data_IF_003304266083
#
_entry.id   IF_003304266083
#
_cell.length_a   1.000
_cell.length_b   1.000
_cell.length_c   1.000
_cell.angle_alpha   90.00
_cell.angle_beta   90.00
_cell.angle_gamma   90.00
#
_symmetry.space_group_name_H-M   'P 1'
#
loop_
_entity.id
_entity.type
_entity.pdbx_description
1 polymer ?
#
# COMPACT_ATOMS: atom_id res chain seq x y z
N UNK A 1 5.87 -45.98 -1.35
CA UNK A 1 6.96 -46.30 -0.43
C UNK A 1 7.36 -44.75 -0.65
N UNK A 2 7.03 -43.83 0.16
CA UNK A 2 8.16 -42.82 0.13
C UNK A 2 9.69 -42.92 0.66
N UNK A 3 10.34 -42.48 -1.02
CA UNK A 3 11.72 -42.19 -0.70
C UNK A 3 12.14 -41.35 0.03
N UNK A 4 12.37 -41.37 0.82
CA UNK A 4 13.53 -40.63 1.73
C UNK A 4 14.60 -39.95 1.14
N UNK A 5 14.59 -38.79 0.55
CA UNK A 5 16.12 -38.13 -0.18
C UNK A 5 16.66 -37.44 1.02
N UNK A 6 17.50 -38.39 1.63
CA UNK A 6 18.26 -37.68 2.74
C UNK A 6 19.50 -36.69 2.17
N UNK A 7 19.19 -35.39 2.67
CA UNK A 7 20.42 -33.93 2.21
C UNK A 7 21.66 -34.67 2.06
N UNK A 8 22.68 -34.62 1.91
CA UNK A 8 23.93 -34.73 2.27
C UNK A 8 24.83 -34.34 3.42
N UNK A 9 25.50 -34.37 4.12
CA UNK A 9 26.48 -33.96 4.80
C UNK A 9 27.25 -33.47 4.24
N UNK A 10 26.92 -31.75 4.67
CA UNK A 10 27.98 -30.69 3.60
C UNK A 10 28.76 -30.13 5.08
N UNK A 11 30.08 -30.01 5.17
CA UNK A 11 30.97 -29.47 6.36
C UNK A 11 30.75 -27.94 6.61
N UNK A 12 30.62 -27.46 5.53
CA UNK A 12 30.25 -25.57 5.30
C UNK A 12 28.92 -25.15 5.89
N UNK A 13 28.53 -25.32 7.14
CA UNK A 13 27.47 -24.59 7.62
C UNK A 13 27.17 -23.03 7.17
N UNK A 14 27.37 -22.55 6.52
CA UNK A 14 27.31 -20.89 5.87
C UNK A 14 25.67 -20.73 6.45
N UNK A 15 24.90 -21.67 7.21
CA UNK A 15 23.80 -21.13 7.93
C UNK A 15 23.26 -20.01 8.61
N UNK A 16 24.35 -19.25 9.31
CA UNK A 16 24.70 -18.42 9.75
C UNK A 16 24.53 -16.90 9.71
N UNK A 17 24.69 -16.96 8.00
CA UNK A 17 25.10 -15.39 7.53
C UNK A 17 23.87 -14.87 7.25
N UNK A 18 23.22 -13.77 8.57
CA UNK A 18 22.26 -13.08 8.41
C UNK A 18 22.36 -12.10 6.91
N UNK A 19 21.20 -12.61 5.70
CA UNK A 19 21.54 -11.84 4.42
C UNK A 19 20.64 -10.72 4.67
N UNK A 20 19.94 -10.71 5.12
CA UNK A 20 18.21 -9.31 5.23
C UNK A 20 18.12 -9.63 6.79
N UNK A 21 18.22 -8.47 7.08
CA UNK A 21 17.23 -8.23 9.01
C UNK A 21 16.27 -6.68 9.09
N UNK A 22 15.70 -7.21 9.88
CA UNK A 22 14.68 -5.88 10.16
C UNK A 22 15.74 -4.98 11.29
N UNK A 23 16.46 -5.39 11.51
CA UNK A 23 17.48 -3.96 12.15
C UNK A 23 18.18 -3.64 11.74
N UNK A 24 17.48 -2.34 10.54
CA UNK A 24 18.33 -1.26 10.20
C UNK A 24 18.61 -0.61 10.87
N UNK A 25 19.97 -0.10 11.47
CA UNK A 25 20.87 0.83 12.08
C UNK A 25 20.59 0.75 13.33
N UNK A 26 19.96 -0.27 14.18
CA UNK A 26 20.21 -0.96 15.74
C UNK A 26 20.90 -2.24 15.76
N UNK A 27 21.39 -2.46 17.22
CA UNK A 27 21.82 -3.63 17.88
C UNK A 27 20.91 -5.08 17.35
N UNK A 28 20.66 -5.89 16.38
CA UNK A 28 19.70 -6.70 16.88
C UNK A 28 19.92 -7.50 17.88
N UNK A 29 18.39 -7.95 18.02
CA UNK A 29 18.25 -8.76 19.56
C UNK A 29 18.46 -10.52 18.67
N UNK A 30 18.62 -11.47 19.79
CA UNK A 30 18.72 -12.61 19.89
C UNK A 30 17.40 -13.07 19.18
N UNK A 31 17.70 -13.84 18.17
CA UNK A 31 16.59 -15.37 17.89
C UNK A 31 16.33 -15.81 18.59
N UNK A 32 15.21 -16.06 19.02
CA UNK A 32 14.62 -17.13 19.59
C UNK A 32 14.90 -18.44 19.43
N UNK A 33 15.46 -18.92 20.49
CA UNK A 33 16.41 -20.48 20.05
C UNK A 33 15.76 -21.48 19.80
N UNK A 34 14.10 -21.36 20.19
CA UNK A 34 13.29 -22.77 19.51
C UNK A 34 13.12 -22.49 17.87
N UNK A 35 13.53 -21.07 17.60
CA UNK A 35 12.85 -20.64 15.86
C UNK A 35 14.53 -20.44 15.05
N UNK A 36 15.67 -20.93 15.27
CA UNK A 36 17.04 -20.21 15.20
C UNK A 36 16.77 -21.30 13.94
N UNK A 37 16.33 -22.72 13.33
CA UNK A 37 16.50 -23.32 12.11
C UNK A 37 15.55 -22.79 10.95
N UNK A 38 14.30 -22.63 11.53
CA UNK A 38 13.21 -21.71 10.80
C UNK A 38 14.39 -20.30 10.16
N UNK A 39 14.78 -19.35 11.50
CA UNK A 39 14.99 -17.79 11.04
C UNK A 39 16.16 -17.79 9.91
N UNK A 40 17.34 -18.98 10.13
CA UNK A 40 18.42 -19.89 9.30
C UNK A 40 17.66 -20.26 7.72
N UNK A 41 16.74 -21.10 7.61
CA UNK A 41 16.04 -21.17 6.44
C UNK A 41 15.30 -19.95 5.35
N UNK A 42 14.96 -19.24 6.41
CA UNK A 42 14.29 -17.86 5.96
C UNK A 42 15.82 -16.65 5.15
N UNK A 43 16.69 -16.76 5.87
CA UNK A 43 17.87 -16.27 5.47
C UNK A 43 18.50 -17.00 4.11
N UNK A 44 18.29 -18.26 4.39
CA UNK A 44 18.62 -18.85 2.75
C UNK A 44 17.96 -19.07 1.63
N UNK A 45 17.07 -18.52 1.97
CA UNK A 45 15.98 -18.03 0.67
C UNK A 45 16.53 -16.64 0.01
N UNK A 46 16.95 -15.73 1.13
CA UNK A 46 17.15 -14.59 0.99
C UNK A 46 18.66 -14.47 0.12
N UNK A 47 19.17 -15.40 0.65
CA UNK A 47 20.92 -15.61 -0.21
C UNK A 47 20.44 -16.30 -1.49
N UNK A 48 19.55 -17.18 -2.01
CA UNK A 48 18.98 -17.66 -2.87
C UNK A 48 18.26 -16.68 -4.04
N UNK A 49 17.78 -15.96 -3.78
CA UNK A 49 17.24 -14.21 -4.09
C UNK A 49 17.97 -13.67 -4.30
N UNK A 50 19.53 -13.35 -3.63
CA UNK A 50 20.16 -12.37 -4.00
C UNK A 50 20.80 -13.36 -5.44
N UNK A 51 21.12 -14.39 -5.18
CA UNK A 51 21.70 -15.09 -6.19
C UNK A 51 21.08 -15.29 -7.68
N UNK A 52 19.99 -14.71 -7.43
CA UNK A 52 18.93 -14.99 -8.66
C UNK A 52 18.72 -16.51 -8.36
N UNK A 53 18.62 -17.53 -8.05
CA UNK A 53 18.21 -19.20 -8.06
C UNK A 53 17.12 -19.04 -7.63
N UNK A 54 16.74 -18.89 -8.10
CA UNK A 54 14.47 -18.99 -8.44
C UNK A 54 14.24 -20.29 -7.49
N UNK A 55 14.15 -21.38 -8.00
CA UNK A 55 14.41 -22.85 -7.98
C UNK A 55 14.64 -23.37 -6.27
N UNK A 56 15.91 -22.54 -6.27
CA UNK A 56 16.25 -23.22 -4.77
C UNK A 56 16.11 -21.88 -3.64
N UNK A 57 15.25 -21.11 -3.85
CA UNK A 57 14.70 -19.92 -3.08
C UNK A 57 13.31 -20.51 -2.92
N UNK A 58 12.57 -20.74 -3.87
CA UNK A 58 10.78 -20.95 -3.83
C UNK A 58 10.86 -22.18 -3.22
N UNK A 59 11.75 -23.66 -3.08
CA UNK A 59 11.88 -24.80 -2.38
C UNK A 59 12.35 -24.51 -0.98
N UNK A 60 13.22 -23.78 -0.63
CA UNK A 60 13.51 -23.24 0.48
C UNK A 60 12.59 -22.35 1.25
N UNK A 61 12.22 -21.74 0.79
CA UNK A 61 11.11 -20.47 1.51
C UNK A 61 9.43 -21.32 1.46
N UNK A 62 9.19 -22.35 0.50
CA UNK A 62 8.08 -23.06 1.17
C UNK A 62 8.84 -24.26 2.35
N UNK A 63 9.59 -24.66 2.09
CA UNK A 63 10.01 -25.94 3.45
C UNK A 63 9.68 -24.83 4.97
N UNK A 64 10.36 -23.26 4.76
CA UNK A 64 10.02 -22.14 5.79
C UNK A 64 8.49 -22.09 5.92
N UNK A 65 7.75 -22.15 4.78
CA UNK A 65 6.24 -22.12 5.23
C UNK A 65 5.68 -23.24 6.09
N UNK A 66 5.88 -24.11 5.60
CA UNK A 66 5.38 -25.21 6.22
C UNK A 66 6.16 -25.46 7.50
N UNK A 67 7.64 -25.18 8.11
CA UNK A 67 8.03 -25.25 9.40
C UNK A 67 6.96 -23.92 10.17
N UNK A 68 6.62 -22.97 9.53
CA UNK A 68 6.05 -21.94 10.23
C UNK A 68 4.27 -21.85 10.72
N UNK A 69 4.23 -22.90 9.66
CA UNK A 69 2.34 -22.81 9.78
C UNK A 69 2.59 -24.24 10.79
N UNK A 70 3.76 -24.91 11.15
CA UNK A 70 3.57 -26.00 12.38
C UNK A 70 3.75 -25.04 13.43
N UNK A 71 4.98 -23.66 13.36
CA UNK A 71 5.16 -23.59 14.56
C UNK A 71 3.93 -22.56 15.14
N UNK A 72 3.14 -21.86 14.18
CA UNK A 72 2.50 -21.16 14.83
C UNK A 72 1.22 -21.99 15.56
N UNK A 73 1.01 -22.89 14.82
CA UNK A 73 -0.13 -23.88 15.74
C UNK A 73 0.45 -24.73 16.78
N UNK A 74 1.47 -24.61 17.15
CA UNK A 74 2.61 -25.29 18.47
C UNK A 74 2.30 -24.22 19.78
N UNK A 75 2.64 -23.11 18.93
CA UNK A 75 2.17 -21.79 20.20
C UNK A 75 0.98 -20.91 20.37
N UNK A 76 -0.02 -22.11 19.28
CA UNK A 76 -1.28 -21.48 19.79
C UNK A 76 -1.79 -20.24 19.28
N UNK A 77 -1.22 -19.65 17.95
CA UNK A 77 -1.12 -18.17 17.90
C UNK A 77 -2.07 -18.31 15.94
N UNK A 78 -2.67 -17.31 16.12
CA UNK A 78 -3.64 -16.95 15.07
C UNK A 78 -3.41 -16.11 14.13
N UNK A 79 -2.39 -15.32 14.08
CA UNK A 79 -2.12 -14.01 13.41
C UNK A 79 -0.77 -14.51 13.32
N UNK A 80 -0.10 -13.64 12.24
CA UNK A 80 0.99 -13.67 11.92
C UNK A 80 2.10 -12.23 12.74
N UNK A 81 1.39 -11.56 13.12
CA UNK A 81 1.62 -10.36 13.98
C UNK A 81 1.96 -10.36 15.60
N UNK A 82 1.51 -11.73 15.75
CA UNK A 82 1.08 -12.22 17.36
C UNK A 82 2.27 -13.55 17.16
N UNK A 83 2.40 -13.96 15.99
CA UNK A 83 3.70 -14.73 16.08
C UNK A 83 5.63 -14.13 16.29
N UNK A 84 5.27 -13.09 15.26
CA UNK A 84 6.38 -12.21 15.16
C UNK A 84 6.52 -11.58 16.35
N UNK A 85 5.92 -11.65 17.79
CA UNK A 85 6.52 -11.21 18.95
C UNK A 85 7.26 -12.45 19.66
N UNK A 86 6.67 -13.97 19.19
CA UNK A 86 7.17 -15.12 19.76
C UNK A 86 9.10 -15.58 19.03
N UNK A 87 8.59 -15.30 17.55
CA UNK A 87 9.64 -15.46 16.32
C UNK A 87 10.79 -14.96 16.91
N UNK A 88 10.96 -13.77 17.25
CA UNK A 88 12.11 -12.69 17.25
C UNK A 88 13.15 -13.06 16.13
N UNK A 89 12.88 -13.32 14.97
CA UNK A 89 13.38 -13.43 13.89
C UNK A 89 14.67 -12.44 13.05
N UNK A 90 15.16 -12.51 12.34
CA UNK A 90 15.57 -11.39 11.77
C UNK A 90 15.21 -10.67 10.50
N UNK A 91 13.67 -11.76 10.26
CA UNK A 91 12.55 -10.73 9.30
C UNK A 91 10.96 -11.06 10.29
N UNK A 92 10.32 -10.40 10.36
CA UNK A 92 9.32 -10.25 10.58
C UNK A 92 8.38 -10.95 9.65
N UNK A 93 7.62 -12.03 9.89
CA UNK A 93 7.03 -13.09 9.34
C UNK A 93 5.88 -12.15 8.60
N UNK A 94 5.17 -11.79 9.43
CA UNK A 94 4.42 -10.64 8.84
C UNK A 94 4.75 -9.87 7.21
N UNK A 95 6.09 -9.46 7.45
CA UNK A 95 6.78 -8.85 6.34
C UNK A 95 7.08 -10.01 5.12
N UNK A 96 7.69 -11.16 5.69
CA UNK A 96 8.07 -12.17 4.61
C UNK A 96 7.19 -12.99 3.80
N UNK A 97 5.68 -13.13 4.29
CA UNK A 97 5.49 -13.83 3.63
C UNK A 97 4.75 -12.85 2.02
N UNK A 98 4.90 -11.71 2.25
CA UNK A 98 4.85 -10.91 1.23
C UNK A 98 6.09 -10.76 0.12
N UNK A 99 6.97 -11.21 0.50
CA UNK A 99 8.39 -11.73 -0.51
C UNK A 99 8.56 -12.91 -0.60
N UNK A 100 7.66 -14.01 0.07
CA UNK A 100 7.65 -15.59 -1.14
C UNK A 100 6.33 -15.04 -1.77
N UNK A 101 5.60 -14.24 -2.14
CA UNK A 101 4.44 -13.90 -2.73
C UNK A 101 5.23 -13.44 -4.18
N UNK A 102 5.93 -12.15 -3.65
CA UNK A 102 6.80 -11.79 -5.15
C UNK A 102 7.68 -12.47 -5.72
N UNK A 103 8.19 -13.65 -4.51
CA UNK A 103 9.29 -14.44 -5.45
C UNK A 103 8.08 -15.37 -6.77
N UNK A 104 7.15 -16.18 -6.13
CA UNK A 104 6.35 -16.55 -7.00
C UNK A 104 5.71 -15.92 -7.95
N UNK A 105 5.30 -14.60 -8.13
CA UNK A 105 5.18 -13.64 -9.32
C UNK A 105 6.12 -13.74 -9.81
N UNK A 106 7.07 -12.94 -9.99
CA UNK A 106 8.52 -13.31 -10.41
C UNK A 106 8.46 -14.45 -11.31
N UNK A 107 8.32 -15.68 -10.55
CA UNK A 107 8.48 -16.64 -11.43
C UNK A 107 7.05 -16.62 -12.69
N UNK A 108 6.19 -16.87 -11.85
CA UNK A 108 4.93 -16.92 -12.82
C UNK A 108 4.91 -16.17 -14.23
N UNK A 109 5.35 -14.91 -13.80
CA UNK A 109 5.31 -13.80 -14.79
C UNK A 109 6.48 -13.87 -16.16
N UNK A 110 7.74 -14.53 -15.72
CA UNK A 110 8.56 -14.89 -16.29
C UNK A 110 8.25 -16.00 -17.31
N UNK A 111 7.88 -17.04 -16.83
CA UNK A 111 7.88 -18.78 -17.35
C UNK A 111 7.26 -18.39 -18.46
N UNK A 112 7.79 -19.54 -19.65
CA UNK A 112 6.94 -19.82 -20.75
C UNK A 112 7.33 -21.51 -20.43
N UNK A 113 7.25 -22.25 -19.49
CA UNK A 113 7.10 -23.80 -19.13
C UNK A 113 5.95 -23.76 -18.74
N UNK A 114 4.71 -24.10 -19.43
CA UNK A 114 3.18 -24.28 -19.08
C UNK A 114 3.17 -25.39 -17.32
N UNK A 115 3.95 -26.23 -17.43
CA UNK A 115 3.92 -27.19 -16.09
C UNK A 115 4.99 -26.39 -14.90
N UNK A 116 5.24 -25.60 -15.16
CA UNK A 116 6.17 -24.33 -14.01
C UNK A 116 5.34 -23.59 -13.62
N UNK A 117 4.59 -22.93 -14.77
CA UNK A 117 2.95 -21.98 -15.01
C UNK A 117 1.93 -22.43 -13.66
N UNK A 118 1.52 -23.47 -14.23
CA UNK A 118 0.55 -24.66 -13.58
C UNK A 118 0.92 -24.92 -11.90
N UNK A 119 1.96 -25.23 -11.60
CA UNK A 119 2.36 -25.52 -10.51
C UNK A 119 3.06 -24.39 -9.31
N UNK A 120 3.55 -23.50 -9.59
CA UNK A 120 3.78 -22.24 -8.95
C UNK A 120 2.26 -21.05 -9.22
N UNK A 121 1.58 -21.15 -10.10
CA UNK A 121 0.42 -20.22 -10.11
C UNK A 121 -0.27 -21.28 -9.43
N UNK A 122 -0.66 -22.55 -9.25
CA UNK A 122 -1.48 -22.88 -8.16
C UNK A 122 -0.63 -22.92 -6.74
N UNK A 123 0.51 -22.82 -6.39
CA UNK A 123 1.13 -22.79 -5.30
C UNK A 123 0.78 -21.41 -4.60
N UNK A 124 1.43 -20.32 -4.97
CA UNK A 124 0.73 -18.75 -5.34
C UNK A 124 -0.70 -18.64 -5.04
N UNK A 125 -1.74 -19.40 -5.57
CA UNK A 125 -3.19 -19.23 -5.31
C UNK A 125 -3.56 -19.60 -3.70
N UNK A 126 -2.57 -21.03 -3.45
CA UNK A 126 -2.85 -21.61 -2.30
C UNK A 126 -2.19 -20.74 -1.22
N UNK A 127 -0.95 -20.30 -1.19
CA UNK A 127 -0.28 -19.59 -0.20
C UNK A 127 -1.05 -18.25 -0.29
N UNK A 128 -1.47 -17.69 -0.55
CA UNK A 128 -2.47 -16.01 -0.63
C UNK A 128 -3.69 -16.90 0.33
N UNK A 129 -4.05 -17.68 -0.25
CA UNK A 129 -5.73 -17.82 0.59
C UNK A 129 -4.90 -18.29 2.04
N UNK A 130 -4.21 -18.99 2.11
CA UNK A 130 -3.84 -19.23 3.56
C UNK A 130 -3.18 -17.46 4.44
N UNK A 131 -2.42 -17.37 3.72
CA UNK A 131 -1.99 -16.05 4.25
C UNK A 131 -3.18 -15.19 4.88
N UNK A 132 -4.51 -14.90 3.82
CA UNK A 132 -5.33 -14.19 4.38
C UNK A 132 -6.04 -14.71 5.67
N UNK A 133 -5.79 -16.16 6.07
CA UNK A 133 -6.49 -16.90 7.34
C UNK A 133 -5.69 -16.23 8.94
N UNK A 134 -4.26 -15.55 8.89
CA UNK A 134 -3.52 -15.03 9.46
C UNK A 134 -3.79 -13.61 9.73
N UNK A 135 -4.44 -12.84 9.11
CA UNK A 135 -4.37 -11.35 8.83
C UNK A 135 -5.26 -10.91 9.76
N UNK A 136 -5.01 -9.62 10.17
CA UNK A 136 -6.02 -9.37 11.29
C UNK A 136 -6.53 -8.22 10.57
N UNK A 137 -7.59 -7.68 10.97
CA UNK A 137 -8.46 -6.34 10.18
C UNK A 137 -7.76 -5.60 10.09
N UNK A 138 -7.28 -4.77 10.62
CA UNK A 138 -5.97 -3.86 10.35
C UNK A 138 -4.85 -3.71 9.38
N UNK A 139 -4.54 -5.40 8.89
CA UNK A 139 -3.97 -5.73 8.25
C UNK A 139 -4.51 -5.26 6.75
N UNK A 140 -4.75 -4.28 5.78
CA UNK A 140 -5.66 -3.78 5.20
C UNK A 140 -4.91 -3.73 4.07
N UNK A 141 -3.56 -3.46 3.81
CA UNK A 141 -2.85 -3.68 2.63
C UNK A 141 -2.12 -5.28 2.50
N UNK A 142 -2.07 -5.91 3.71
CA UNK A 142 -1.58 -6.91 2.95
C UNK A 142 -3.18 -8.23 2.39
N UNK A 143 -3.73 -7.86 3.10
CA UNK A 143 -4.83 -8.51 2.54
C UNK A 143 -5.32 -8.42 1.48
N UNK A 144 -5.16 -6.74 0.96
CA UNK A 144 -5.42 -5.99 -0.79
C UNK A 144 -4.74 -6.83 -1.36
N UNK A 145 -3.31 -7.00 -1.34
CA UNK A 145 -2.21 -7.70 -2.02
C UNK A 145 -2.29 -9.24 -1.96
N UNK A 146 -2.73 -10.06 -1.07
CA UNK A 146 -2.68 -11.15 -1.05
C UNK A 146 -4.21 -11.48 -2.01
N UNK A 147 -5.23 -10.84 -1.89
CA UNK A 147 -6.19 -10.84 -2.58
C UNK A 147 -6.10 -10.54 -4.21
N UNK A 148 -5.66 -9.36 -4.37
CA UNK A 148 -4.99 -9.40 -6.29
C UNK A 148 -4.34 -10.19 -6.50
N UNK A 149 -3.11 -10.76 -5.71
CA UNK A 149 -2.18 -12.13 -6.62
C UNK A 149 -3.43 -13.01 -6.72
N UNK A 150 -3.99 -13.39 -5.95
CA UNK A 150 -4.59 -15.22 -5.80
C UNK A 150 -5.78 -14.26 -7.73
N UNK A 151 -6.50 -13.27 -7.27
CA UNK A 151 -7.49 -12.90 -8.87
C UNK A 151 -6.42 -12.95 -10.22
N UNK A 152 -5.40 -12.11 -9.99
CA UNK A 152 -4.68 -11.92 -11.47
C UNK A 152 -3.72 -13.36 -11.38
N UNK A 153 -3.49 -14.00 -10.44
CA UNK A 153 -2.88 -15.44 -11.04
C UNK A 153 -3.58 -16.44 -11.35
N UNK A 154 -5.40 -16.35 -11.43
CA UNK A 154 -6.08 -17.13 -12.47
C UNK A 154 -6.32 -16.43 -13.49
N UNK A 155 -6.04 -14.88 -13.95
CA UNK A 155 -5.70 -14.73 -15.14
C UNK A 155 -4.46 -15.25 -15.88
N UNK A 156 -3.39 -15.67 -15.02
CA UNK A 156 -1.96 -15.75 -15.68
C UNK A 156 -2.34 -17.36 -16.18
N UNK A 157 -3.40 -18.47 -15.27
CA UNK A 157 -3.26 -19.49 -15.61
C UNK A 157 -4.40 -19.72 -16.55
N UNK A 158 -5.39 -18.78 -17.28
CA UNK A 158 -5.53 -18.80 -18.34
C UNK A 158 -7.36 -18.60 -18.03
N UNK A 159 -7.74 -18.72 -16.87
CA UNK A 159 -8.79 -18.77 -16.06
C UNK A 159 -9.57 -17.83 -15.66
N UNK A 160 -9.49 -16.69 -16.77
CA UNK A 160 -10.09 -15.57 -16.82
C UNK A 160 -11.50 -15.26 -16.26
N UNK A 161 -12.35 -15.95 -15.90
CA UNK A 161 -13.52 -16.05 -15.35
C UNK A 161 -13.48 -16.03 -13.92
N UNK A 162 -12.92 -16.87 -13.41
CA UNK A 162 -12.45 -16.54 -11.56
C UNK A 162 -11.73 -15.59 -11.48
N UNK A 163 -10.84 -15.16 -12.04
CA UNK A 163 -10.18 -13.81 -12.07
C UNK A 163 -11.28 -12.39 -11.96
N UNK A 164 -11.92 -12.46 -12.69
CA UNK A 164 -13.06 -11.72 -12.43
C UNK A 164 -14.07 -11.95 -12.22
N UNK A 165 -14.49 -12.79 -11.31
CA UNK A 165 -16.00 -13.18 -10.07
C UNK A 165 -14.56 -12.89 -9.15
N UNK A 166 -13.60 -13.04 -8.88
CA UNK A 166 -12.83 -12.49 -7.60
C UNK A 166 -12.93 -10.68 -7.53
N UNK A 167 -12.08 -10.19 -8.65
CA UNK A 167 -12.14 -8.62 -8.98
C UNK A 167 -13.14 -7.86 -8.29
N UNK A 168 -14.38 -8.58 -9.07
CA UNK A 168 -15.78 -7.96 -8.96
C UNK A 168 -16.18 -8.17 -7.41
N UNK A 169 -15.93 -9.26 -6.89
CA UNK A 169 -16.61 -9.81 -5.36
C UNK A 169 -15.58 -8.85 -4.50
N UNK A 170 -14.07 -8.33 -4.47
CA UNK A 170 -13.74 -8.12 -4.04
C UNK A 170 -14.15 -6.53 -4.15
N UNK A 171 -13.81 -5.90 -5.20
CA UNK A 171 -14.47 -4.61 -5.80
C UNK A 171 -15.79 -4.31 -5.39
N UNK A 172 -16.75 -5.21 -4.87
CA UNK A 172 -17.98 -4.95 -4.32
C UNK A 172 -17.89 -4.92 -2.43
N UNK A 173 -17.04 -5.36 -2.18
CA UNK A 173 -16.82 -5.13 -1.09
C UNK A 173 -15.90 -4.21 -0.38
N UNK A 174 -14.97 -3.64 -1.21
CA UNK A 174 -14.07 -2.28 -1.27
C UNK A 174 -14.06 -1.56 -2.33
N UNK A 175 -15.11 -0.75 -3.05
CA UNK A 175 -14.97 -0.69 -3.76
C UNK A 175 -13.77 1.09 -3.83
N UNK A 176 -13.67 1.50 -2.44
CA UNK A 176 -12.35 2.44 -2.38
C UNK A 176 -11.01 2.28 -2.90
N UNK A 177 -10.77 1.10 -3.36
CA UNK A 177 -9.67 0.33 -3.45
C UNK A 177 -9.11 0.65 -4.89
N UNK A 178 -8.05 1.53 -4.79
CA UNK A 178 -7.86 1.98 -6.27
C UNK A 178 -7.10 0.96 -6.72
N UNK A 179 -5.99 -0.05 -6.04
CA UNK A 179 -5.01 -0.95 -6.46
C UNK A 179 -5.85 -2.32 -7.24
N UNK A 180 -6.97 -2.64 -6.43
CA UNK A 180 -8.01 -3.28 -6.96
C UNK A 180 -8.49 -2.75 -8.43
N UNK A 181 -8.79 -1.97 -8.43
CA UNK A 181 -9.23 -1.42 -10.00
C UNK A 181 -7.99 -1.72 -11.08
N UNK A 182 -7.00 -0.94 -10.73
CA UNK A 182 -5.55 -0.58 -11.63
C UNK A 182 -5.71 -2.66 -12.06
N UNK A 183 -5.70 -3.39 -10.77
CA UNK A 183 -5.00 -4.75 -11.05
C UNK A 183 -5.79 -4.93 -11.79
N UNK A 184 -7.10 -5.29 -11.56
CA UNK A 184 -8.17 -5.75 -12.58
C UNK A 184 -8.07 -5.04 -13.69
N UNK A 185 -7.78 -3.69 -14.55
CA UNK A 185 -7.64 -3.04 -15.65
C UNK A 185 -6.58 -3.98 -16.45
N UNK A 186 -5.25 -3.99 -15.63
CA UNK A 186 -4.15 -4.31 -16.17
C UNK A 186 -4.14 -5.28 -16.85
N UNK A 187 -4.92 -6.67 -16.61
CA UNK A 187 -4.77 -7.96 -16.91
C UNK A 187 -5.57 -7.47 -18.36
N UNK A 188 -6.39 -6.51 -18.74
CA UNK A 188 -6.72 -6.76 -20.26
C UNK A 188 -5.65 -5.88 -21.18
N UNK A 189 -4.60 -5.21 -21.08
CA UNK A 189 -4.03 -4.35 -21.80
C UNK A 189 -1.86 -4.82 -21.51
N UNK A 190 -2.11 -4.96 -20.55
CA UNK A 190 -0.48 -5.09 -20.32
C UNK A 190 0.52 -6.07 -20.05
N UNK A 191 0.14 -7.35 -20.42
CA UNK A 191 0.71 -8.46 -20.08
C UNK A 191 0.82 -9.38 -21.72
N UNK A 192 -0.21 -9.06 -22.20
CA UNK A 192 -0.34 -10.13 -23.06
C UNK A 192 -0.94 -9.55 -24.94
N UNK A 193 -0.55 -8.76 -25.41
CA UNK A 193 -0.41 -8.23 -26.85
C UNK A 193 -1.88 -8.89 -27.35
N UNK A 194 -1.56 -10.23 -27.56
CA UNK A 194 -2.28 -11.06 -28.58
C UNK A 194 -4.25 -10.60 -27.55
N UNK A 195 -4.27 -10.32 -26.01
CA UNK A 195 -5.62 -10.53 -25.45
C UNK A 195 -6.02 -8.85 -25.05
N UNK A 196 -5.43 -8.06 -25.27
CA UNK A 196 -5.47 -6.84 -25.40
C UNK A 196 -6.79 -6.37 -25.51
N UNK A 197 -8.02 -5.86 -24.75
CA UNK A 197 -8.97 -5.05 -24.55
C UNK A 197 -8.79 -4.05 -23.93
N UNK A 198 -8.60 -2.95 -24.78
CA UNK A 198 -8.21 -1.54 -23.83
C UNK A 198 -9.60 -1.14 -23.45
N UNK A 199 -10.62 -1.07 -24.56
CA UNK A 199 -12.26 -0.83 -24.45
C UNK A 199 -12.45 -1.33 -22.73
N UNK A 200 -12.45 -2.41 -22.41
CA UNK A 200 -12.42 -3.32 -21.12
C UNK A 200 -11.77 -2.87 -20.34
N UNK A 201 -10.90 -2.43 -20.38
CA UNK A 201 -9.83 -1.89 -19.26
C UNK A 201 -10.07 -0.36 -19.08
N UNK A 202 -10.32 0.49 -20.11
CA UNK A 202 -10.96 1.69 -19.83
C UNK A 202 -12.10 1.98 -18.88
N UNK A 203 -12.86 0.80 -19.00
CA UNK A 203 -14.34 0.36 -18.56
C UNK A 203 -14.05 0.49 -16.68
N UNK A 204 -13.10 -0.57 -16.50
CA UNK A 204 -12.86 -0.57 -15.56
C UNK A 204 -12.31 0.97 -14.76
N UNK A 205 -11.59 1.60 -15.11
CA UNK A 205 -10.69 2.42 -14.77
C UNK A 205 -11.78 3.69 -14.39
N UNK A 206 -12.52 3.92 -15.04
CA UNK A 206 -13.47 4.68 -15.24
C UNK A 206 -14.62 4.89 -13.97
N UNK A 207 -15.26 2.90 -14.04
CA UNK A 207 -15.72 2.94 -12.94
C UNK A 207 -15.46 3.38 -11.34
N UNK A 208 -13.98 2.50 -11.64
CA UNK A 208 -13.24 3.45 -10.38
C UNK A 208 -13.03 4.59 -10.02
N UNK A 209 -12.94 6.05 -11.01
CA UNK A 209 -13.27 7.07 -10.78
C UNK A 209 -14.79 7.75 -10.75
N UNK A 210 -15.49 6.82 -10.42
CA UNK A 210 -16.88 7.37 -10.27
C UNK A 210 -16.87 6.76 -8.24
N UNK A 211 -16.67 6.44 -8.24
CA UNK A 211 -16.46 5.74 -6.83
C UNK A 211 -16.53 6.96 -5.59
N UNK A 212 -16.64 7.32 -5.16
CA UNK A 212 -16.69 8.48 -4.02
C UNK A 212 -15.73 8.16 -2.52
N UNK A 213 -14.59 8.22 -2.92
CA UNK A 213 -13.52 8.49 -1.40
C UNK A 213 -12.48 7.36 -2.00
N UNK A 214 -12.67 7.10 -3.37
CA UNK A 214 -11.51 5.78 -4.22
C UNK A 214 -10.06 6.97 -3.17
N UNK A 215 -9.49 5.53 -2.93
CA UNK A 215 -8.24 5.73 -2.83
C UNK A 215 -7.16 5.72 -3.98
N UNK A 216 -5.54 6.09 -3.80
CA UNK A 216 -5.09 6.00 -5.17
C UNK A 216 -5.88 6.52 -6.19
N UNK A 217 -6.26 7.91 -5.96
CA UNK A 217 -7.24 8.37 -7.52
C UNK A 217 -6.29 8.90 -8.41
N UNK A 218 -5.53 9.53 -7.83
CA UNK A 218 -4.13 9.78 -8.93
C UNK A 218 -3.19 8.82 -9.54
N UNK A 219 -2.91 7.60 -9.08
CA UNK A 219 -2.69 6.42 -9.76
C UNK A 219 -3.90 5.67 -10.49
N UNK A 220 -4.71 5.83 -10.15
CA UNK A 220 -6.07 5.46 -11.27
C UNK A 220 -6.26 6.58 -12.83
N UNK A 221 -5.54 7.76 -12.46
CA UNK A 221 -5.90 8.69 -13.25
C UNK A 221 -4.99 8.61 -13.79
N UNK A 222 -3.37 8.25 -13.36
CA UNK A 222 -2.04 7.96 -14.17
C UNK A 222 -2.06 6.56 -14.80
N UNK A 223 -2.64 5.97 -14.42
CA UNK A 223 -3.08 4.49 -14.80
C UNK A 223 -3.69 4.48 -16.24
N UNK A 224 -5.18 5.42 -16.41
CA UNK A 224 -6.02 5.97 -17.38
C UNK A 224 -5.16 6.38 -18.44
N UNK A 225 -4.38 7.34 -17.85
CA UNK A 225 -3.00 8.47 -19.01
C UNK A 225 -3.04 7.19 -19.88
N UNK A 226 -1.46 6.16 -19.03
CA UNK A 226 -0.90 5.08 -19.64
C UNK A 226 -1.62 4.23 -20.45
N UNK A 227 -3.03 3.80 -20.23
CA UNK A 227 -3.91 2.94 -21.43
C UNK A 227 -3.93 3.84 -22.46
N UNK A 228 -4.26 5.29 -22.50
CA UNK A 228 -4.81 6.12 -23.85
C UNK A 228 -3.44 6.48 -24.30
N UNK A 229 -2.79 6.56 -23.83
CA UNK A 229 -0.41 6.63 -24.66
C UNK A 229 -0.82 5.17 -25.65
N UNK A 230 -0.93 4.19 -24.68
CA UNK A 230 -0.43 2.88 -25.73
C UNK A 230 -1.87 2.10 -26.58
N UNK A 231 -3.16 3.10 -25.98
CA UNK A 231 -4.03 2.74 -26.94
C UNK A 231 -4.09 3.71 -28.40
N UNK A 232 -3.48 5.05 -28.21
CA UNK A 232 -3.11 5.29 -29.28
C UNK A 232 -4.02 6.48 -29.27
N UNK A 233 -5.62 6.85 -28.09
CA UNK A 233 -6.07 7.49 -27.94
C UNK A 233 -5.74 9.13 -27.52
N UNK A 234 -5.05 9.87 -28.42
CA UNK A 234 -4.55 11.12 -28.39
C UNK A 234 -5.67 12.41 -27.78
N UNK A 235 -6.95 12.23 -28.29
CA UNK A 235 -7.91 13.41 -27.65
C UNK A 235 -8.06 12.96 -26.51
N UNK A 236 -8.69 11.69 -26.27
CA UNK A 236 -9.00 11.62 -24.70
C UNK A 236 -7.35 11.58 -23.74
N UNK A 237 -6.37 11.26 -23.89
CA UNK A 237 -4.68 11.73 -23.57
C UNK A 237 -5.02 13.01 -23.10
N UNK A 238 -5.05 14.16 -24.32
CA UNK A 238 -4.81 15.68 -23.87
C UNK A 238 -5.99 15.99 -23.21
N UNK A 239 -7.13 15.62 -23.08
CA UNK A 239 -8.47 15.74 -22.46
C UNK A 239 -7.94 15.51 -20.91
N UNK A 240 -7.42 14.18 -20.35
CA UNK A 240 -7.44 13.88 -19.18
C UNK A 240 -6.39 14.69 -18.79
N UNK A 241 -4.96 14.68 -18.88
CA UNK A 241 -3.73 15.63 -18.71
C UNK A 241 -4.15 16.94 -18.78
N UNK A 242 -5.07 17.96 -19.19
CA UNK A 242 -5.82 18.48 -18.97
C UNK A 242 -6.39 19.21 -17.93
N UNK A 243 -7.37 18.10 -17.36
CA UNK A 243 -8.27 18.02 -16.18
C UNK A 243 -7.08 17.86 -14.99
N UNK A 244 -6.28 17.04 -15.01
CA UNK A 244 -5.56 16.78 -14.24
C UNK A 244 -4.74 17.49 -13.66
N UNK A 245 -4.08 18.34 -15.13
CA UNK A 245 -3.09 19.45 -14.70
C UNK A 245 -3.73 20.66 -14.01
N UNK A 246 -5.13 21.12 -14.30
CA UNK A 246 -6.19 22.03 -14.09
C UNK A 246 -6.02 21.71 -12.02
N UNK A 247 -6.77 20.28 -12.16
CA UNK A 247 -6.75 20.43 -10.27
C UNK A 247 -5.34 20.23 -9.47
N UNK A 248 -4.28 19.90 -10.03
CA UNK A 248 -3.06 20.16 -9.40
C UNK A 248 -2.57 22.08 -9.11
N UNK A 249 -3.19 22.39 -10.41
CA UNK A 249 -3.21 23.52 -10.14
C UNK A 249 -3.89 24.42 -9.00
N UNK A 250 -5.26 23.89 -8.78
CA UNK A 250 -6.10 24.51 -7.90
C UNK A 250 -5.70 24.02 -6.70
N UNK A 251 -5.19 22.66 -6.17
CA UNK A 251 -4.97 22.40 -5.04
C UNK A 251 -3.57 23.14 -4.56
N UNK A 252 -2.28 23.64 -5.46
CA UNK A 252 -1.29 23.85 -5.31
C UNK A 252 -1.67 25.47 -4.73
N UNK A 253 -2.59 26.21 -5.42
CA UNK A 253 -3.53 27.52 -4.91
C UNK A 253 -3.89 27.37 -3.46
N UNK A 254 -4.63 26.35 -3.18
CA UNK A 254 -5.40 26.20 -1.78
C UNK A 254 -4.39 26.28 -0.47
N UNK A 255 -3.41 25.37 -0.97
CA UNK A 255 -2.48 24.92 -0.31
C UNK A 255 -1.39 26.22 0.22
N UNK A 256 -1.33 26.88 -0.70
CA UNK A 256 0.00 28.65 -0.39
C UNK A 256 -1.60 29.19 0.38
N UNK A 257 -2.99 29.02 0.00
CA UNK A 257 -3.19 29.58 0.67
C UNK A 257 -3.43 29.29 2.35
N UNK A 258 -3.65 28.43 2.47
CA UNK A 258 -3.97 27.79 3.59
C UNK A 258 -2.55 27.77 4.24
N UNK A 259 -1.47 27.96 3.92
CA UNK A 259 0.22 28.15 4.42
C UNK A 259 0.23 29.57 4.65
N UNK A 260 -0.05 30.74 3.96
CA UNK A 260 -0.35 31.67 4.39
C UNK A 260 -1.14 31.83 5.79
N UNK A 261 -2.57 31.01 5.43
CA UNK A 261 -3.50 31.59 6.89
C UNK A 261 -2.78 31.10 8.09
N UNK A 262 -2.00 29.49 7.92
CA UNK A 262 -1.44 29.27 9.15
C UNK A 262 -0.47 30.04 9.78
N UNK A 263 0.29 30.65 8.67
CA UNK A 263 1.22 31.78 8.87
C UNK A 263 0.79 32.90 9.87
N UNK A 264 0.05 33.46 9.13
CA UNK A 264 -0.73 34.83 9.97
C UNK A 264 -1.38 34.30 11.30
N UNK A 265 -2.03 33.26 11.73
CA UNK A 265 -2.50 32.94 12.81
C UNK A 265 -1.49 32.19 13.80
N UNK A 266 -0.35 32.02 13.59
CA UNK A 266 0.50 31.68 14.05
C UNK A 266 1.28 33.17 14.67
N UNK A 267 1.04 34.17 14.04
CA UNK A 267 1.98 35.34 14.26
C UNK A 267 0.97 36.41 15.30
N UNK A 268 -0.60 35.97 15.12
CA UNK A 268 -1.44 36.15 16.41
C UNK A 268 -1.32 35.52 17.47
N UNK A 269 -0.43 34.55 17.82
CA UNK A 269 -0.73 33.42 18.81
C UNK A 269 0.70 34.20 19.63
N UNK A 270 1.41 34.43 18.93
CA UNK A 270 2.80 34.61 19.50
C UNK A 270 2.34 36.48 19.95
N UNK A 271 2.15 37.31 19.88
CA UNK A 271 1.57 38.52 20.26
C UNK A 271 1.56 38.36 21.79
N UNK A 272 2.03 39.05 22.54
CA UNK A 272 1.58 39.11 24.25
C UNK A 272 0.73 39.80 23.95
N UNK A 273 -0.23 39.07 24.77
CA UNK A 273 -1.61 40.08 25.15
C UNK A 273 -1.08 40.89 26.10
N UNK A 274 -1.18 41.76 26.02
CA UNK A 274 -0.64 43.37 26.73
C UNK A 274 -2.19 43.42 27.12
N UNK A 275 -2.17 43.10 28.76
CA UNK A 275 -3.58 43.25 29.58
C UNK A 275 -3.82 45.23 30.18
N UNK A 276 -2.89 45.96 29.54
CA UNK A 276 -3.02 47.48 29.53
C UNK A 276 -3.33 47.83 27.58
N UNK A 277 -3.38 47.18 27.41
CA UNK A 277 -4.32 47.39 26.00
C UNK A 277 -5.49 47.90 26.64
N UNK A 278 -6.24 49.27 26.97
CA UNK A 278 -7.64 49.84 26.95
C UNK A 278 -8.46 50.37 25.98
N UNK A 279 -9.45 49.34 25.87
CA UNK A 279 -10.15 49.07 24.93
C UNK A 279 -10.98 50.71 25.84
N UNK A 280 -10.40 51.71 24.75
CA UNK A 280 -11.09 52.98 24.64
C UNK A 280 -12.33 52.98 23.79
N UNK A 281 -13.35 52.24 24.26
CA UNK A 281 -14.74 52.81 23.33
C UNK A 281 -14.42 54.19 22.77
N UNK A 282 -14.00 53.76 21.58
CA UNK A 282 -14.23 55.30 20.40
C UNK A 282 -15.67 55.85 20.49
N UNK A 283 -16.23 56.65 21.30
CA UNK A 283 -17.13 57.64 20.86
C UNK A 283 -17.13 58.20 19.76
N UNK A 284 -18.06 57.73 19.08
CA UNK A 284 -18.54 57.95 17.40
C UNK A 284 -19.02 59.52 17.65
N UNK A 285 -17.99 60.53 16.63
CA UNK A 285 -18.21 61.63 16.68
C UNK A 285 -19.94 62.35 16.82
N UNK A 286 -20.76 61.44 16.24
CA UNK A 286 -22.28 61.52 15.85
C UNK A 286 -22.84 61.32 17.13
N UNK A 287 -22.84 60.49 18.08
CA UNK A 287 -22.86 59.94 19.05
C UNK A 287 -23.28 60.84 20.42
N UNK A 288 -24.42 60.97 21.35
CA UNK A 288 -24.47 61.75 22.50
C UNK A 288 -23.16 61.79 23.35
N UNK A 289 -22.95 63.09 23.36
CA UNK A 289 -21.66 63.41 24.19
C UNK A 289 -21.72 62.48 26.20
N UNK A 290 -21.04 61.71 26.37
CA UNK A 290 -20.37 60.99 27.47
C UNK A 290 -20.60 62.01 29.19
N UNK A 291 -20.55 63.29 28.56
CA UNK A 291 -20.66 64.60 29.73
C UNK A 291 -21.67 64.62 30.39
N UNK A 292 -23.12 64.20 29.60
CA UNK A 292 -24.09 64.61 29.65
C UNK A 292 -24.96 65.48 29.37
N UNK A 293 -24.06 66.58 28.20
CA UNK A 293 -24.87 67.67 27.92
C UNK A 293 -25.85 67.34 27.15
N UNK A 294 -26.02 66.44 26.60
CA UNK A 294 -27.23 66.51 25.51
C UNK A 294 -26.54 66.93 24.37
N UNK A 295 -25.73 67.01 23.83
CA UNK A 295 -25.41 67.00 22.48
C UNK A 295 -24.37 65.86 21.89
N UNK A 296 -24.18 66.14 20.40
CA UNK A 296 -23.69 65.27 19.40
C UNK A 296 -21.80 65.69 20.45
N UNK A 297 -21.17 64.12 20.23
CA UNK A 297 -19.80 64.69 21.07
C UNK A 297 -18.41 65.54 19.76
N UNK A 298 -19.15 65.94 18.79
CA UNK A 298 -18.80 66.35 17.93
C UNK A 298 -18.52 68.10 18.09
N UNK A 299 -19.61 68.26 18.74
CA UNK A 299 -20.05 69.67 19.14
C UNK A 299 -19.68 69.54 20.61
N UNK A 300 -19.31 69.28 21.28
CA UNK A 300 -19.59 69.20 22.82
C UNK A 300 -17.69 68.92 23.05
N UNK A 301 -17.26 67.99 23.67
CA UNK A 301 -16.03 67.70 24.18
C UNK A 301 -15.73 67.38 23.40
N UNK A 302 -15.53 67.08 21.83
CA UNK A 302 -15.36 66.65 20.82
C UNK A 302 -15.10 67.71 19.68
N UNK A 303 -15.37 69.08 20.29
CA UNK A 303 -15.11 70.28 19.47
C UNK A 303 -13.45 70.76 20.03
N UNK A 304 -12.38 70.66 19.03
CA UNK A 304 -11.73 71.07 18.65
C UNK A 304 -11.27 71.41 16.92
#
# INVERSE_FOLDING_TARGET
MVNNVGFPNDPERDYYRVIRSKYFGVEPEAVNPKYIDLDSKMQLGYKYLQERNHNDCIKTWLAVWNDLMDAMEKEAVKAFKAFDEIFNGNQYVSNWVGDFDMMLEEVVNNTSDTEVLDAYGKLRIQLNNDILQFLMKDDQISIENARRAIAETYFLLGNKDKGEELFEGYLKDSPEWGWGWIGWSDQYWMWKKEFTDYKRSEEILLCALEVHGLRDRDDVEERLLNLYEDSGEDEKLKVLEQRINFKEEQRQKEDKYLERKKRLYAGLEQRPSNPNQAMSEKVGRNNPCPCGSGKKYKKCCGSY
#
